data_IF_087103258806
#
_entry.id   IF_087103258806
#
_cell.length_a   1.000
_cell.length_b   1.000
_cell.length_c   1.000
_cell.angle_alpha   90.00
_cell.angle_beta   90.00
_cell.angle_gamma   90.00
#
_symmetry.space_group_name_H-M   'P 1'
#
loop_
_entity.id
_entity.type
_entity.pdbx_description
1 polymer ?
#
# COMPACT_ATOMS: atom_id res chain seq x y z
N UNK A 1 -18.73 112.02 -14.42
CA UNK A 1 -19.48 111.17 -14.05
C UNK A 1 -19.48 109.69 -14.90
N UNK A 2 -19.08 109.75 -16.50
CA UNK A 2 -18.92 108.63 -16.91
C UNK A 2 -17.70 107.25 -16.82
N UNK A 3 -16.97 107.81 -16.36
CA UNK A 3 -15.73 106.60 -16.34
C UNK A 3 -15.77 106.02 -15.29
N UNK A 4 -16.16 105.83 -14.41
CA UNK A 4 -16.87 105.03 -12.79
C UNK A 4 -17.50 104.24 -13.25
N UNK A 5 -18.69 104.33 -14.33
CA UNK A 5 -19.45 103.36 -14.29
C UNK A 5 -18.88 102.25 -15.29
N UNK A 6 -18.13 102.86 -16.45
CA UNK A 6 -17.38 102.12 -17.17
C UNK A 6 -16.39 101.32 -16.64
N UNK A 7 -15.93 101.25 -15.58
CA UNK A 7 -15.06 100.70 -14.99
C UNK A 7 -15.70 99.38 -13.91
N UNK A 8 -16.83 100.07 -13.30
CA UNK A 8 -17.37 99.28 -12.44
C UNK A 8 -17.76 97.86 -13.59
N UNK A 9 -19.08 98.20 -14.69
CA UNK A 9 -19.11 97.28 -15.56
C UNK A 9 -18.37 96.22 -15.97
N UNK A 10 -17.17 96.94 -16.18
CA UNK A 10 -15.91 95.99 -16.91
C UNK A 10 -15.31 94.95 -15.36
N UNK A 11 -15.23 95.47 -14.20
CA UNK A 11 -15.61 94.52 -12.83
C UNK A 11 -16.42 93.65 -12.96
N UNK A 12 -17.91 94.09 -13.01
CA UNK A 12 -18.78 93.10 -12.87
C UNK A 12 -18.65 91.88 -13.94
N UNK A 13 -18.66 92.53 -15.28
CA UNK A 13 -18.36 91.23 -16.76
C UNK A 13 -17.21 90.64 -15.81
N UNK A 14 -15.97 90.75 -15.45
CA UNK A 14 -14.94 89.70 -14.91
C UNK A 14 -15.52 89.15 -13.69
N UNK A 15 -16.00 89.76 -12.61
CA UNK A 15 -16.41 89.17 -11.85
C UNK A 15 -17.64 87.94 -12.43
N UNK A 16 -18.87 88.16 -12.79
CA UNK A 16 -19.40 87.00 -13.24
C UNK A 16 -18.58 85.96 -14.41
N UNK A 17 -17.49 86.25 -15.48
CA UNK A 17 -16.97 85.13 -16.04
C UNK A 17 -16.32 83.84 -15.18
N UNK A 18 -15.57 84.72 -14.03
CA UNK A 18 -14.93 84.15 -12.84
C UNK A 18 -16.13 82.86 -12.20
N UNK A 19 -16.89 83.70 -11.90
CA UNK A 19 -18.00 82.87 -11.07
C UNK A 19 -18.61 81.30 -12.08
N UNK A 20 -18.66 81.93 -13.34
CA UNK A 20 -19.11 80.96 -14.22
C UNK A 20 -18.14 80.06 -14.61
N UNK A 21 -16.86 80.28 -14.45
CA UNK A 21 -15.78 79.62 -15.08
C UNK A 21 -15.25 78.44 -13.86
N UNK A 22 -15.49 79.11 -12.49
CA UNK A 22 -15.52 78.50 -10.93
C UNK A 22 -16.52 77.34 -10.72
N UNK A 23 -17.92 77.57 -11.47
CA UNK A 23 -18.67 76.79 -11.38
C UNK A 23 -18.40 75.57 -12.54
N UNK A 24 -18.31 75.76 -14.14
CA UNK A 24 -17.75 74.95 -14.91
C UNK A 24 -16.81 73.82 -14.01
N UNK A 25 -15.37 74.40 -14.11
CA UNK A 25 -14.74 73.65 -13.52
C UNK A 25 -15.14 72.77 -12.22
N UNK A 26 -15.90 73.17 -11.77
CA UNK A 26 -16.60 72.40 -10.27
C UNK A 26 -17.48 70.82 -10.66
N UNK A 27 -18.19 71.28 -12.18
CA UNK A 27 -19.00 70.69 -12.42
C UNK A 27 -18.21 69.97 -13.24
N UNK A 28 -17.09 69.91 -14.20
CA UNK A 28 -16.04 69.52 -15.09
C UNK A 28 -15.41 68.12 -14.00
N UNK A 29 -15.17 68.60 -12.61
CA UNK A 29 -14.38 67.77 -12.01
C UNK A 29 -14.93 66.54 -11.43
N UNK A 30 -16.76 67.13 -10.91
CA UNK A 30 -17.50 65.91 -11.31
C UNK A 30 -17.67 64.74 -11.74
N UNK A 31 -17.79 65.11 -13.14
CA UNK A 31 -18.15 63.99 -13.95
C UNK A 31 -16.15 63.22 -14.60
N UNK A 32 -15.32 63.94 -14.73
CA UNK A 32 -14.01 63.33 -14.82
C UNK A 32 -13.79 62.31 -13.61
N UNK A 33 -13.89 62.94 -12.34
CA UNK A 33 -13.62 61.83 -11.15
C UNK A 33 -15.08 60.47 -11.52
N UNK A 34 -16.08 60.67 -12.04
CA UNK A 34 -16.63 59.78 -12.12
C UNK A 34 -16.19 58.73 -13.39
N UNK A 35 -15.91 59.44 -14.33
CA UNK A 35 -15.49 58.90 -15.51
C UNK A 35 -14.04 58.04 -15.16
N UNK A 36 -13.13 58.82 -14.62
CA UNK A 36 -11.74 57.66 -13.98
C UNK A 36 -12.71 56.31 -12.66
N UNK A 37 -13.02 56.58 -12.34
CA UNK A 37 -13.71 55.97 -11.54
C UNK A 37 -14.14 54.71 -12.29
N UNK A 38 -15.16 55.03 -13.58
CA UNK A 38 -15.33 54.18 -14.44
C UNK A 38 -14.17 53.08 -15.14
N UNK A 39 -13.95 53.93 -15.75
CA UNK A 39 -12.34 53.74 -16.17
C UNK A 39 -11.75 52.55 -15.74
N UNK A 40 -10.95 52.68 -14.20
CA UNK A 40 -10.30 52.55 -13.66
C UNK A 40 -11.26 50.69 -12.96
N UNK A 41 -12.57 50.67 -12.95
CA UNK A 41 -13.08 49.32 -12.76
C UNK A 41 -13.05 48.63 -13.92
N UNK A 42 -13.35 49.28 -15.09
CA UNK A 42 -13.56 48.39 -16.49
C UNK A 42 -11.87 47.75 -16.94
N UNK A 43 -10.80 48.93 -17.24
CA UNK A 43 -9.72 48.58 -17.55
C UNK A 43 -8.61 47.78 -16.80
N UNK A 44 -8.60 48.74 -15.43
CA UNK A 44 -8.01 48.35 -14.81
C UNK A 44 -7.74 47.08 -13.64
N UNK A 45 -8.73 47.51 -12.73
CA UNK A 45 -9.18 46.08 -11.96
C UNK A 45 -10.90 46.10 -11.76
N UNK A 46 -11.46 45.16 -11.84
CA UNK A 46 -12.92 44.92 -11.05
C UNK A 46 -12.60 44.48 -9.73
N UNK A 47 -13.14 44.79 -8.53
CA UNK A 47 -13.29 44.06 -7.41
C UNK A 47 -13.92 43.16 -6.95
N UNK A 48 -15.15 43.08 -7.97
CA UNK A 48 -15.95 41.94 -7.97
C UNK A 48 -15.44 40.47 -8.57
N UNK A 49 -14.76 41.00 -9.95
CA UNK A 49 -14.21 39.94 -10.74
C UNK A 49 -13.26 39.21 -10.06
N UNK A 50 -11.87 39.60 -9.52
CA UNK A 50 -11.33 39.60 -8.76
C UNK A 50 -11.58 38.53 -7.26
N UNK A 51 -12.95 39.16 -6.32
CA UNK A 51 -13.36 38.26 -5.56
C UNK A 51 -14.07 37.02 -5.92
N UNK A 52 -14.20 37.23 -7.42
CA UNK A 52 -14.88 36.00 -7.69
C UNK A 52 -13.57 34.84 -8.49
N UNK A 53 -12.56 35.64 -9.14
CA UNK A 53 -11.29 34.70 -9.28
C UNK A 53 -10.74 34.35 -7.83
N UNK A 54 -10.56 34.81 -6.90
CA UNK A 54 -10.12 34.30 -5.72
C UNK A 54 -10.99 33.40 -5.10
N UNK A 55 -12.27 33.23 -5.59
CA UNK A 55 -13.05 31.86 -4.61
C UNK A 55 -12.63 30.94 -5.91
N UNK A 56 -12.43 30.67 -6.68
CA UNK A 56 -12.09 29.70 -7.50
C UNK A 56 -10.50 29.02 -7.65
N UNK A 57 -10.14 30.23 -7.18
CA UNK A 57 -8.09 29.58 -7.02
C UNK A 57 -8.56 29.29 -5.30
N UNK A 58 -9.45 29.45 -4.31
CA UNK A 58 -8.96 28.84 -3.34
C UNK A 58 -9.84 27.30 -3.59
N UNK A 59 -11.05 26.96 -4.34
CA UNK A 59 -11.27 25.65 -4.69
C UNK A 59 -10.83 24.82 -5.17
N UNK A 60 -9.50 25.36 -6.26
CA UNK A 60 -8.67 24.36 -7.12
C UNK A 60 -7.68 24.16 -6.25
N UNK A 61 -7.43 25.16 -5.66
CA UNK A 61 -6.46 24.66 -3.97
C UNK A 61 -6.86 23.94 -2.81
N UNK A 62 -8.02 23.78 -2.80
CA UNK A 62 -8.70 22.76 -1.51
C UNK A 62 -8.57 21.29 -2.58
N UNK A 63 -9.41 21.41 -3.56
CA UNK A 63 -9.47 20.52 -4.74
C UNK A 63 -7.94 19.36 -4.48
N UNK A 64 -7.24 20.37 -5.14
CA UNK A 64 -5.74 19.82 -5.75
C UNK A 64 -5.28 18.84 -4.02
N UNK A 65 -5.39 19.82 -2.67
CA UNK A 65 -5.19 19.56 -1.43
C UNK A 65 -5.83 17.76 -0.96
N UNK A 66 -6.90 17.72 -1.12
CA UNK A 66 -7.67 16.70 -0.93
C UNK A 66 -7.19 15.67 -1.83
N UNK A 67 -7.05 15.79 -3.51
CA UNK A 67 -5.99 14.77 -4.27
C UNK A 67 -4.54 14.62 -3.94
N UNK A 68 -4.25 15.53 -3.54
CA UNK A 68 -2.52 14.79 -3.17
C UNK A 68 -2.75 13.91 -1.64
N UNK A 69 -3.85 14.83 -0.98
CA UNK A 69 -4.08 13.46 0.63
C UNK A 69 -4.44 12.31 0.04
N UNK A 70 -5.02 12.02 -0.89
CA UNK A 70 -5.63 10.45 -1.58
C UNK A 70 -4.61 9.51 -2.14
N UNK A 71 -4.15 10.37 -3.17
CA UNK A 71 -2.51 9.93 -3.37
C UNK A 71 -1.58 9.87 -2.22
N UNK A 72 -1.27 10.05 -1.41
CA UNK A 72 -0.44 9.78 -0.09
C UNK A 72 -0.63 8.47 0.60
N UNK A 73 -2.23 8.16 0.41
CA UNK A 73 -2.84 7.28 1.35
C UNK A 73 -2.25 5.79 0.16
N UNK A 74 -3.06 6.19 -1.17
CA UNK A 74 -2.67 4.94 -1.79
C UNK A 74 -1.39 4.93 -2.18
N UNK A 75 -0.67 5.81 -2.38
CA UNK A 75 1.55 5.61 -2.43
C UNK A 75 1.72 4.80 -1.03
N UNK A 76 0.97 4.82 0.19
CA UNK A 76 1.46 4.19 1.46
C UNK A 76 1.03 2.48 0.85
N UNK A 77 -0.34 2.44 1.07
CA UNK A 77 -0.56 1.23 0.57
C UNK A 77 0.56 -0.15 -0.50
N UNK A 78 0.64 1.13 -1.26
CA UNK A 78 1.11 0.19 -2.46
C UNK A 78 2.72 -0.07 -1.69
N UNK A 79 3.17 1.24 -1.09
CA UNK A 79 4.30 0.85 -0.27
C UNK A 79 4.48 -0.30 0.49
N UNK A 80 3.59 -0.46 1.15
CA UNK A 80 3.37 -1.34 2.28
C UNK A 80 3.14 -2.67 1.63
N UNK A 81 2.05 -2.92 0.41
CA UNK A 81 2.15 -4.23 -0.13
C UNK A 81 3.80 -4.90 -0.90
N UNK A 82 4.50 -3.93 -1.56
CA UNK A 82 5.67 -4.36 -2.10
C UNK A 82 7.05 -3.99 -0.61
N UNK A 83 6.59 -3.58 0.16
CA UNK A 83 7.64 -4.44 1.26
C UNK A 83 6.74 -5.51 2.13
N UNK A 84 6.00 -5.82 2.00
CA UNK A 84 5.27 -6.95 2.39
C UNK A 84 5.81 -8.34 1.48
N UNK A 85 5.47 -8.11 -0.04
CA UNK A 85 6.45 -8.96 -1.01
C UNK A 85 7.44 -9.01 -1.17
N UNK A 86 8.38 -8.16 -0.65
CA UNK A 86 10.13 -8.30 0.25
C UNK A 86 10.01 -8.96 0.88
N UNK A 87 9.61 -8.33 2.24
CA UNK A 87 9.82 -9.46 3.61
C UNK A 87 9.45 -10.86 3.27
N UNK A 88 8.22 -10.95 2.33
CA UNK A 88 8.55 -12.63 2.16
C UNK A 88 8.90 -13.59 1.17
N UNK A 89 9.49 -13.29 0.14
CA UNK A 89 10.58 -13.65 -0.70
C UNK A 89 11.90 -13.84 0.63
N UNK A 90 12.20 -13.08 1.61
CA UNK A 90 13.31 -12.79 1.97
C UNK A 90 13.30 -14.17 3.22
N UNK A 91 12.09 -13.73 3.90
CA UNK A 91 11.79 -14.79 4.77
C UNK A 91 11.32 -16.31 3.92
N UNK A 92 11.23 -16.70 2.54
CA UNK A 92 11.52 -17.92 2.32
C UNK A 92 12.54 -18.18 1.96
N UNK A 93 13.59 -17.35 1.70
CA UNK A 93 15.10 -17.61 1.34
C UNK A 93 15.66 -17.88 2.94
N UNK A 94 15.49 -17.00 3.84
CA UNK A 94 15.58 -17.45 5.60
C UNK A 94 15.48 -19.05 5.83
N UNK A 95 14.14 -19.01 5.63
CA UNK A 95 13.57 -20.32 6.38
C UNK A 95 14.37 -21.89 5.34
N UNK A 96 14.51 -21.40 4.45
CA UNK A 96 15.16 -22.33 3.11
C UNK A 96 16.76 -22.55 3.39
N UNK A 97 17.46 -21.45 3.85
CA UNK A 97 18.83 -21.83 4.31
C UNK A 97 18.98 -22.37 5.65
N UNK A 98 17.82 -22.04 6.72
CA UNK A 98 18.16 -22.39 8.55
C UNK A 98 17.08 -23.72 8.52
N UNK A 99 16.57 -24.21 7.60
CA UNK A 99 15.80 -25.30 7.82
C UNK A 99 16.52 -26.75 9.01
N UNK A 100 17.72 -26.66 8.60
CA UNK A 100 18.60 -27.68 9.42
C UNK A 100 19.13 -27.30 10.44
N UNK A 101 18.56 -26.14 10.92
CA UNK A 101 18.73 -25.89 12.50
C UNK A 101 17.30 -26.33 12.84
N UNK A 102 16.47 -26.37 12.49
CA UNK A 102 15.53 -27.57 12.77
C UNK A 102 15.73 -28.92 13.87
N UNK A 103 15.45 -29.00 15.20
CA UNK A 103 15.16 -29.70 16.19
C UNK A 103 14.42 -31.06 15.30
N UNK A 104 15.56 -32.01 15.98
CA UNK A 104 14.87 -33.67 15.29
C UNK A 104 14.82 -34.70 16.19
N UNK A 105 14.07 -35.55 16.24
CA UNK A 105 13.68 -36.36 17.35
C UNK A 105 14.69 -36.58 17.96
N UNK A 106 16.35 -36.66 18.35
CA UNK A 106 17.23 -36.66 18.59
C UNK A 106 18.03 -35.95 19.31
N UNK A 107 18.56 -34.71 18.85
CA UNK A 107 18.78 -34.07 18.89
C UNK A 107 17.90 -32.53 18.90
N UNK A 108 17.96 -31.45 19.94
CA UNK A 108 17.16 -29.69 20.03
C UNK A 108 18.01 -29.14 18.94
N UNK A 109 16.96 -28.68 18.27
CA UNK A 109 17.37 -27.39 17.40
C UNK A 109 18.19 -26.50 18.09
N UNK A 110 18.64 -25.50 17.49
CA UNK A 110 19.88 -24.19 18.02
C UNK A 110 18.49 -23.23 18.46
N UNK A 111 17.06 -23.01 17.96
CA UNK A 111 15.91 -22.29 18.27
C UNK A 111 15.16 -23.34 19.13
N UNK A 112 15.40 -24.35 19.72
CA UNK A 112 14.72 -24.59 20.60
C UNK A 112 14.74 -24.30 22.14
N UNK A 113 13.64 -24.14 22.96
CA UNK A 113 14.06 -24.09 24.44
C UNK A 113 14.65 -25.24 25.25
N UNK A 114 15.21 -24.84 26.31
CA UNK A 114 15.98 -25.67 26.57
C UNK A 114 14.76 -26.57 27.48
N UNK A 115 15.41 -27.90 27.57
CA UNK A 115 14.31 -28.58 28.51
C UNK A 115 12.46 -28.75 28.20
N UNK A 116 11.84 -28.29 27.11
CA UNK A 116 10.85 -28.67 25.95
C UNK A 116 11.48 -29.41 25.04
N UNK A 117 9.90 -30.02 24.71
CA UNK A 117 9.89 -31.05 23.45
C UNK A 117 9.47 -30.40 22.31
N UNK A 118 8.86 -29.27 22.74
CA UNK A 118 8.07 -28.59 21.92
C UNK A 118 8.33 -27.54 20.69
N UNK A 119 8.50 -27.06 19.83
CA UNK A 119 8.84 -26.54 18.59
C UNK A 119 9.03 -24.56 18.98
N UNK A 120 9.77 -23.79 18.93
CA UNK A 120 9.73 -22.45 19.39
C UNK A 120 8.96 -22.01 18.29
N UNK A 121 8.09 -21.16 18.19
CA UNK A 121 7.64 -20.09 16.94
C UNK A 121 8.51 -19.53 15.82
N UNK A 122 10.12 -19.63 16.00
CA UNK A 122 10.55 -19.70 15.28
C UNK A 122 11.05 -21.14 14.23
N UNK A 123 10.91 -22.29 15.14
CA UNK A 123 11.05 -23.61 14.78
C UNK A 123 10.00 -23.91 13.87
N UNK A 124 8.42 -23.67 14.39
CA UNK A 124 7.07 -24.06 13.92
C UNK A 124 7.30 -23.16 12.20
N UNK A 125 7.93 -21.95 12.09
CA UNK A 125 8.01 -21.22 11.03
C UNK A 125 9.03 -21.77 9.97
N UNK A 126 10.15 -22.54 10.81
CA UNK A 126 10.87 -23.44 9.73
C UNK A 126 10.07 -24.85 9.72
N UNK A 127 9.55 -25.32 10.17
CA UNK A 127 8.56 -26.72 9.85
C UNK A 127 7.49 -26.39 8.82
N UNK A 128 6.99 -25.11 9.01
CA UNK A 128 6.35 -24.77 8.14
C UNK A 128 6.63 -24.76 6.31
N UNK A 129 7.89 -25.63 5.64
CA UNK A 129 8.36 -25.93 4.76
C UNK A 129 8.65 -27.12 4.71
N UNK A 130 7.98 -27.48 3.16
CA UNK A 130 7.71 -28.63 2.22
C UNK A 130 9.67 -28.67 1.82
N UNK A 131 10.24 -29.03 2.69
CA UNK A 131 11.89 -29.15 2.51
C UNK A 131 11.83 -30.40 1.22
N UNK A 132 11.13 -31.72 1.62
CA UNK A 132 11.30 -32.85 0.87
C UNK A 132 10.86 -32.58 -0.57
N UNK A 133 10.17 -32.00 -0.45
CA UNK A 133 9.22 -31.63 -1.94
C UNK A 133 10.47 -30.97 -2.75
N UNK A 134 10.89 -29.39 -1.47
CA UNK A 134 11.50 -28.52 -2.74
C UNK A 134 12.61 -29.47 -2.85
N UNK A 135 13.45 -30.52 -2.50
CA UNK A 135 14.84 -30.99 -2.81
C UNK A 135 14.22 -32.29 -3.55
N UNK A 136 12.82 -32.12 -4.14
CA UNK A 136 12.22 -33.03 -5.08
C UNK A 136 12.88 -32.82 -6.16
N UNK A 137 12.08 -31.18 -6.57
CA UNK A 137 11.55 -30.53 -7.37
C UNK A 137 12.91 -29.89 -7.58
N UNK A 138 14.28 -29.79 -6.91
CA UNK A 138 15.43 -29.08 -7.46
C UNK A 138 16.20 -30.15 -8.11
N UNK A 139 16.07 -31.39 -7.49
CA UNK A 139 16.32 -32.65 -8.43
C UNK A 139 16.13 -32.69 -9.57
N UNK A 140 14.76 -32.94 -10.41
CA UNK A 140 14.17 -32.62 -11.72
C UNK A 140 14.60 -31.58 -12.00
N UNK A 141 14.83 -30.39 -11.71
CA UNK A 141 15.20 -29.44 -12.55
C UNK A 141 17.14 -29.70 -13.02
N UNK A 142 17.85 -30.08 -12.04
CA UNK A 142 18.91 -30.63 -12.70
C UNK A 142 19.21 -31.83 -13.20
N UNK A 143 18.09 -32.95 -13.19
CA UNK A 143 17.99 -34.05 -13.97
C UNK A 143 17.44 -33.49 -15.09
N UNK A 144 16.82 -32.37 -15.57
CA UNK A 144 16.04 -31.96 -17.12
C UNK A 144 17.34 -31.12 -17.62
N UNK A 145 18.40 -30.16 -16.70
CA UNK A 145 19.23 -29.59 -16.98
C UNK A 145 20.41 -30.40 -17.70
N UNK A 146 20.88 -31.30 -16.53
CA UNK A 146 21.78 -32.50 -17.31
C UNK A 146 21.25 -33.13 -18.97
N UNK A 147 19.95 -32.96 -18.98
CA UNK A 147 20.19 -34.03 -20.23
C UNK A 147 20.12 -33.41 -21.76
N UNK A 148 19.73 -32.03 -20.99
CA UNK A 148 19.96 -31.10 -22.20
C UNK A 148 21.20 -30.68 -22.29
N UNK A 149 22.42 -30.69 -21.79
CA UNK A 149 23.53 -30.30 -21.81
C UNK A 149 24.63 -31.08 -21.45
N UNK A 150 24.10 -32.74 -21.97
CA UNK A 150 25.06 -34.31 -22.08
C UNK A 150 25.87 -34.01 -22.55
N UNK A 151 25.90 -33.42 -23.89
CA UNK A 151 27.24 -33.18 -24.64
C UNK A 151 28.48 -32.51 -23.98
N UNK A 152 28.43 -31.63 -23.08
CA UNK A 152 29.07 -30.82 -22.45
C UNK A 152 29.65 -31.22 -21.15
N UNK A 153 28.76 -32.15 -20.63
CA UNK A 153 29.31 -32.78 -19.27
C UNK A 153 29.75 -34.61 -19.52
N UNK A 154 30.06 -34.58 -21.00
CA UNK A 154 30.73 -35.80 -21.11
C UNK A 154 31.90 -35.98 -20.51
N UNK A 155 32.78 -35.37 -19.68
CA UNK A 155 33.85 -35.71 -19.42
C UNK A 155 34.26 -35.10 -17.85
N UNK A 156 33.41 -34.47 -16.99
CA UNK A 156 34.08 -34.50 -15.79
C UNK A 156 32.73 -34.75 -14.39
N UNK A 157 33.72 -34.98 -13.67
CA UNK A 157 33.19 -35.27 -11.85
C UNK A 157 32.65 -33.79 -11.93
N UNK A 158 32.43 -32.86 -12.29
CA UNK A 158 32.05 -31.52 -11.89
C UNK A 158 31.02 -30.92 -11.49
N UNK A 159 30.52 -30.52 -10.39
CA UNK A 159 29.34 -29.75 -10.19
C UNK A 159 29.54 -28.39 -10.90
N UNK A 160 29.10 -28.10 -12.37
CA UNK A 160 28.77 -27.20 -12.51
C UNK A 160 28.76 -25.98 -12.08
N UNK A 161 29.44 -25.29 -12.25
CA UNK A 161 29.30 -23.72 -11.89
C UNK A 161 28.80 -22.66 -12.85
N UNK A 162 27.54 -22.82 -13.57
CA UNK A 162 26.27 -22.71 -14.45
C UNK A 162 26.60 -21.28 -14.29
N UNK A 163 27.37 -20.29 -15.06
CA UNK A 163 26.74 -18.53 -14.94
C UNK A 163 27.54 -17.96 -14.21
N UNK A 164 27.32 -16.75 -14.09
CA UNK A 164 28.10 -15.42 -13.19
C UNK A 164 27.84 -15.59 -11.59
N UNK A 165 27.41 -16.65 -11.33
CA UNK A 165 27.22 -16.82 -9.96
C UNK A 165 25.85 -16.16 -9.56
N UNK A 166 25.00 -15.94 -10.79
CA UNK A 166 23.64 -15.45 -10.29
C UNK A 166 22.74 -16.97 -10.76
N UNK A 167 23.00 -18.33 -11.28
CA UNK A 167 22.49 -19.31 -11.40
C UNK A 167 22.74 -19.85 -10.21
N UNK A 168 22.27 -19.67 -9.02
CA UNK A 168 22.35 -21.02 -7.84
C UNK A 168 21.62 -22.05 -8.06
N UNK A 169 22.46 -23.31 -7.90
CA UNK A 169 21.50 -24.43 -7.41
C UNK A 169 19.96 -24.10 -6.23
N UNK A 170 19.34 -23.07 -6.85
CA UNK A 170 17.92 -23.32 -6.49
C UNK A 170 16.44 -23.17 -6.65
N UNK A 171 15.61 -23.41 -6.10
CA UNK A 171 14.35 -23.19 -6.60
C UNK A 171 13.87 -21.48 -6.54
N UNK A 172 13.19 -20.79 -7.97
CA UNK A 172 13.12 -19.10 -7.70
C UNK A 172 11.96 -18.66 -6.41
N UNK A 173 12.73 -17.81 -6.39
CA UNK A 173 12.06 -17.20 -4.40
C UNK A 173 10.55 -17.44 -5.01
N UNK A 174 9.95 -17.18 -5.87
CA UNK A 174 8.44 -17.47 -6.10
C UNK A 174 7.96 -19.13 -5.96
N UNK A 175 8.80 -19.63 -6.52
CA UNK A 175 8.70 -21.51 -6.80
C UNK A 175 9.12 -21.97 -5.24
N UNK A 176 9.89 -21.26 -4.01
CA UNK A 176 9.85 -21.58 -2.50
C UNK A 176 9.00 -21.46 -2.11
N UNK A 177 8.15 -20.16 -2.43
CA UNK A 177 6.57 -19.22 -1.41
C UNK A 177 5.58 -20.41 -1.78
N UNK A 178 5.95 -21.07 -2.68
CA UNK A 178 4.45 -21.92 -3.22
C UNK A 178 4.43 -22.98 -1.86
N UNK A 179 6.21 -23.69 -1.72
CA UNK A 179 6.11 -24.29 -0.83
C UNK A 179 5.88 -24.12 0.71
N UNK A 180 6.03 -22.94 0.93
CA UNK A 180 5.95 -22.24 2.54
C UNK A 180 4.24 -22.28 2.89
N UNK A 181 3.31 -21.89 2.27
CA UNK A 181 2.23 -22.12 1.83
C UNK A 181 1.28 -23.56 2.35
N UNK A 182 0.41 -23.42 3.57
CA UNK A 182 -0.22 -24.54 3.66
C UNK A 182 -1.18 -25.24 2.62
N UNK A 183 -1.09 -26.45 1.92
CA UNK A 183 -1.83 -26.89 1.55
C UNK A 183 -3.17 -27.69 1.99
N UNK A 184 -4.30 -27.12 1.16
CA UNK A 184 -5.90 -27.66 1.80
C UNK A 184 -5.26 -29.48 1.43
N UNK A 185 -5.26 -30.00 2.82
CA UNK A 185 -5.51 -30.97 2.95
C UNK A 185 -7.02 -31.82 2.19
N UNK A 186 -6.71 -32.09 0.96
CA UNK A 186 -8.19 -32.79 0.21
C UNK A 186 -7.58 -34.01 0.82
N UNK A 187 -9.39 -34.25 1.34
CA UNK A 187 -9.66 -35.31 2.14
C UNK A 187 -9.98 -36.74 0.78
N UNK A 188 -9.04 -37.57 0.97
CA UNK A 188 -9.10 -38.12 -0.28
C UNK A 188 -9.60 -39.62 0.76
N UNK A 189 -11.24 -39.28 -0.09
CA UNK A 189 -12.25 -40.62 0.96
C UNK A 189 -12.18 -42.02 0.47
N UNK A 190 -11.48 -41.90 -0.87
CA UNK A 190 -11.05 -43.46 -1.62
C UNK A 190 -10.41 -44.27 -0.38
N UNK A 191 -10.20 -43.72 0.47
CA UNK A 191 -9.54 -45.16 1.05
C UNK A 191 -10.97 -45.57 2.10
N UNK A 192 -11.88 -44.46 2.60
CA UNK A 192 -12.85 -44.76 3.66
C UNK A 192 -13.86 -45.73 3.12
N UNK A 193 -13.99 -45.78 1.28
CA UNK A 193 -14.63 -46.37 0.74
C UNK A 193 -14.85 -47.60 0.73
N UNK A 194 -13.55 -48.18 0.70
CA UNK A 194 -13.14 -49.42 0.34
C UNK A 194 -12.83 -50.57 1.53
N UNK A 195 -13.12 -49.94 2.66
CA UNK A 195 -13.84 -50.81 4.08
C UNK A 195 -15.42 -51.31 4.52
N UNK A 196 -16.12 -51.76 3.22
CA UNK A 196 -17.08 -52.24 3.69
C UNK A 196 -17.10 -53.73 3.71
N UNK A 197 -16.06 -54.28 4.33
CA UNK A 197 -16.04 -55.80 5.22
C UNK A 197 -17.05 -56.18 5.75
N UNK A 198 -18.13 -57.23 5.47
CA UNK A 198 -19.04 -57.58 6.61
C UNK A 198 -18.35 -57.69 8.05
N UNK A 199 -18.52 -57.51 9.11
CA UNK A 199 -17.73 -57.87 10.40
C UNK A 199 -19.00 -58.72 11.05
N UNK A 200 -18.99 -59.87 10.39
CA UNK A 200 -20.27 -61.25 11.58
C UNK A 200 -19.66 -61.22 13.04
N UNK A 201 -21.05 -61.18 13.65
CA UNK A 201 -20.77 -61.12 15.21
C UNK A 201 -20.45 -61.98 15.60
N UNK A 202 -19.94 -62.45 16.99
CA UNK A 202 -20.33 -62.60 18.33
C UNK A 202 -19.08 -62.85 19.35
N UNK A 203 -19.02 -62.41 20.05
CA UNK A 203 -18.91 -63.07 21.93
C UNK A 203 -19.54 -62.20 22.46
N UNK A 204 -20.16 -62.75 23.56
CA UNK A 204 -21.29 -61.33 24.87
C UNK A 204 -20.10 -62.31 25.66
N UNK A 205 -19.84 -60.87 26.61
CA UNK A 205 -19.53 -61.58 28.20
C UNK A 205 -20.01 -60.17 29.04
N UNK A 206 -20.79 -59.80 29.64
CA UNK A 206 -21.16 -59.27 31.70
C UNK A 206 -21.11 -57.60 31.39
N UNK A 207 -22.84 -57.63 31.50
CA UNK A 207 -23.04 -56.62 32.56
C UNK A 207 -22.28 -56.44 33.73
N UNK A 208 -21.93 -55.42 34.18
CA UNK A 208 -22.24 -54.98 35.53
C UNK A 208 -21.90 -53.73 35.75
N UNK A 209 -23.35 -53.44 36.88
CA UNK A 209 -24.01 -52.10 37.07
C UNK A 209 -23.29 -50.52 37.41
N UNK A 210 -23.93 -49.65 37.49
CA UNK A 210 -23.43 -48.32 37.54
C UNK A 210 -23.76 -48.37 39.53
N UNK A 211 -22.97 -47.35 39.60
CA UNK A 211 -22.62 -45.91 40.15
C UNK A 211 -21.91 -44.71 41.00
N UNK A 212 -22.35 -43.73 40.50
CA UNK A 212 -21.45 -42.58 40.72
C UNK A 212 -21.50 -41.11 40.38
N UNK A 213 -22.67 -40.53 40.43
CA UNK A 213 -22.57 -39.07 40.01
C UNK A 213 -21.42 -38.47 40.77
N UNK A 214 -21.17 -37.15 40.35
CA UNK A 214 -21.03 -36.05 41.25
C UNK A 214 -20.96 -35.19 40.33
N UNK A 215 -22.13 -33.83 39.95
CA UNK A 215 -21.67 -33.15 39.21
C UNK A 215 -20.78 -32.09 40.49
N UNK A 216 -19.56 -31.24 40.41
CA UNK A 216 -19.29 -29.91 40.91
C UNK A 216 -19.22 -28.94 39.71
N UNK A 217 -20.16 -27.87 39.41
CA UNK A 217 -20.08 -27.00 39.24
C UNK A 217 -19.68 -25.91 40.42
N UNK A 218 -18.42 -24.86 39.61
CA UNK A 218 -18.53 -23.38 40.49
C UNK A 218 -17.80 -22.48 38.87
N UNK A 219 -18.55 -21.80 39.05
CA UNK A 219 -17.79 -20.34 38.29
C UNK A 219 -17.10 -19.51 38.77
N UNK A 220 -15.87 -18.74 38.22
CA UNK A 220 -15.81 -17.74 38.77
C UNK A 220 -15.19 -17.04 37.88
#
# INVERSE_FOLDING_TARGET
MHRSRKIYRKALIRAVLIKHAKRYNQAATKIQALWRGHFSRREKFCYYSYRKWLKIVKERGERRAAEAVEFAIRSKVDDLRILEEEARKWLAFVVFKLHHLLRTFVRAGIYSEPGTTELSEFENLLNSIRYTEYMKRLKKKYDEFVRKHKSQFSNKKLFPIIGNGSDYWYLSLPEMYELTTPVQKVKDTRHSLTHHGHSTKSHSFGERKRLGEKEITLNS
#
